data_IF_260408865634
#
_entry.id   IF_260408865634
#
_cell.length_a   1.000
_cell.length_b   1.000
_cell.length_c   1.000
_cell.angle_alpha   90.00
_cell.angle_beta   90.00
_cell.angle_gamma   90.00
#
_symmetry.space_group_name_H-M   'P 1'
#
loop_
_entity.id
_entity.type
_entity.pdbx_description
1 polymer ?
#
# COMPACT_ATOMS: atom_id res chain seq x y z
N UNK A 1 21.01 -5.97 11.17
CA UNK A 1 19.90 -5.39 10.89
C UNK A 1 18.77 -5.26 12.28
N UNK A 2 18.71 -3.93 12.99
CA UNK A 2 17.66 -4.39 14.03
C UNK A 2 16.25 -3.52 13.69
N UNK A 3 15.64 -4.33 13.77
CA UNK A 3 13.72 -3.80 14.15
C UNK A 3 13.01 -3.46 15.03
N UNK A 4 11.99 -2.49 14.94
CA UNK A 4 10.73 -2.85 16.17
C UNK A 4 9.81 -3.03 15.17
N UNK A 5 9.03 -3.81 15.06
CA UNK A 5 7.36 -4.05 14.54
C UNK A 5 5.86 -3.59 15.59
N UNK A 6 5.37 -2.24 14.50
CA UNK A 6 4.33 -2.60 15.32
C UNK A 6 3.05 -2.69 14.50
N UNK A 7 2.24 -3.82 14.82
CA UNK A 7 1.25 -4.23 14.24
C UNK A 7 1.59 -5.49 14.30
N UNK A 8 0.62 -6.74 14.59
CA UNK A 8 0.76 -7.99 14.32
C UNK A 8 -0.26 -8.69 13.84
N UNK A 9 -0.83 -7.64 12.81
CA UNK A 9 -2.19 -8.44 11.89
C UNK A 9 -1.59 -9.48 11.14
N UNK A 10 -2.87 -9.33 9.72
CA UNK A 10 -2.79 -10.39 8.85
C UNK A 10 -1.04 -10.36 8.01
N UNK A 11 -0.76 -9.04 7.97
CA UNK A 11 0.61 -8.53 7.22
C UNK A 11 1.66 -8.61 8.59
N UNK A 12 1.54 -8.27 9.99
CA UNK A 12 2.51 -8.64 10.75
C UNK A 12 3.34 -9.78 11.03
N UNK A 13 1.97 -11.00 11.00
CA UNK A 13 2.41 -12.06 10.80
C UNK A 13 3.10 -12.94 9.69
N UNK A 14 2.27 -12.55 8.74
CA UNK A 14 3.44 -12.20 7.37
C UNK A 14 4.60 -12.00 6.95
N UNK A 15 5.19 -11.25 7.25
CA UNK A 15 6.19 -10.33 7.68
C UNK A 15 6.81 -11.12 8.43
N UNK A 16 7.00 -12.03 9.79
CA UNK A 16 7.69 -12.04 10.12
C UNK A 16 8.15 -13.92 9.98
N UNK A 17 6.74 -14.43 9.15
CA UNK A 17 6.76 -15.58 7.95
C UNK A 17 8.18 -15.56 7.38
N UNK A 18 7.66 -14.34 6.24
CA UNK A 18 8.60 -14.05 5.49
C UNK A 18 10.18 -14.17 5.75
N UNK A 19 10.08 -13.17 7.37
CA UNK A 19 11.86 -13.41 7.41
C UNK A 19 12.54 -14.61 7.79
N UNK A 20 11.58 -15.60 8.41
CA UNK A 20 11.68 -16.75 8.58
C UNK A 20 12.23 -17.90 7.08
N UNK A 21 11.98 -17.72 6.30
CA UNK A 21 11.57 -18.22 5.23
C UNK A 21 12.72 -17.21 4.24
N UNK A 22 13.11 -16.32 4.51
CA UNK A 22 14.05 -16.01 3.89
C UNK A 22 15.99 -15.75 4.73
N UNK A 23 15.92 -16.19 5.51
CA UNK A 23 16.92 -16.11 6.88
C UNK A 23 18.01 -16.18 6.35
N UNK A 24 18.14 -16.92 5.23
CA UNK A 24 20.07 -17.75 4.70
C UNK A 24 20.22 -16.39 3.70
N UNK A 25 19.35 -15.60 3.62
CA UNK A 25 19.41 -14.37 2.44
C UNK A 25 19.34 -12.90 3.29
N UNK A 26 19.33 -12.56 4.40
CA UNK A 26 18.53 -11.33 4.99
C UNK A 26 19.24 -11.84 6.48
N UNK A 27 19.78 -10.59 6.97
CA UNK A 27 20.10 -10.29 8.38
C UNK A 27 19.57 -8.97 9.17
N UNK A 28 18.55 -9.69 9.65
CA UNK A 28 17.39 -9.36 10.50
C UNK A 28 16.97 -9.49 11.46
N UNK A 29 17.22 -8.93 12.60
CA UNK A 29 16.84 -9.06 13.85
C UNK A 29 15.86 -8.10 14.41
N UNK A 30 15.01 -8.83 14.87
CA UNK A 30 13.07 -8.33 15.01
C UNK A 30 13.51 -8.40 16.62
N UNK A 31 13.37 -7.08 17.30
CA UNK A 31 13.61 -6.62 18.73
C UNK A 31 12.17 -6.48 19.32
N UNK A 32 11.38 -5.89 19.10
CA UNK A 32 10.48 -5.53 18.97
C UNK A 32 8.98 -6.19 18.22
N UNK A 33 8.21 -6.32 19.02
CA UNK A 33 6.56 -6.80 18.38
C UNK A 33 5.47 -5.87 19.12
N UNK A 34 4.88 -5.22 18.49
CA UNK A 34 3.76 -4.07 19.69
C UNK A 34 2.43 -4.29 18.84
N UNK A 35 1.42 -4.74 19.82
CA UNK A 35 0.21 -4.27 19.49
C UNK A 35 -0.38 -3.28 20.45
N UNK A 36 -1.95 -2.93 20.18
CA UNK A 36 -2.39 -1.84 20.98
C UNK A 36 -2.26 -2.17 22.80
N UNK A 37 -2.27 -3.48 23.07
CA UNK A 37 -2.29 -3.80 24.33
C UNK A 37 -0.81 -4.52 25.25
N UNK A 38 -0.31 -4.51 24.33
CA UNK A 38 1.11 -4.82 25.05
C UNK A 38 2.33 -4.99 23.86
N UNK A 39 3.41 -5.80 24.68
CA UNK A 39 4.38 -6.34 23.58
C UNK A 39 5.18 -7.58 23.95
N UNK A 40 6.24 -7.55 23.29
CA UNK A 40 7.38 -8.41 23.25
C UNK A 40 8.93 -7.56 22.94
N UNK A 41 9.78 -7.75 23.98
CA UNK A 41 10.97 -6.92 24.00
C UNK A 41 12.14 -8.08 24.11
N UNK A 42 12.90 -7.87 23.12
CA UNK A 42 14.59 -8.67 23.16
C UNK A 42 15.63 -8.08 23.28
N UNK A 43 16.42 -7.29 23.72
CA UNK A 43 17.52 -6.73 23.40
C UNK A 43 18.75 -7.26 22.06
N UNK A 44 18.35 -8.75 22.81
CA UNK A 44 18.97 -9.47 21.65
C UNK A 44 18.56 -9.94 20.75
N UNK A 45 17.40 -10.05 20.55
CA UNK A 45 16.34 -10.52 19.25
C UNK A 45 15.47 -11.69 19.66
N UNK A 46 13.94 -11.45 19.44
CA UNK A 46 13.01 -12.41 19.24
C UNK A 46 13.28 -13.48 18.40
N UNK A 47 13.41 -14.56 19.13
CA UNK A 47 13.25 -16.08 18.30
C UNK A 47 11.68 -16.27 17.38
N UNK A 48 11.85 -15.59 16.72
CA UNK A 48 10.99 -15.46 15.69
C UNK A 48 10.27 -16.98 15.17
N UNK A 49 11.08 -17.94 14.63
CA UNK A 49 10.42 -19.44 14.92
C UNK A 49 9.43 -19.85 15.97
N UNK A 50 10.12 -19.82 17.13
CA UNK A 50 9.23 -20.21 18.08
C UNK A 50 8.07 -19.15 18.35
N UNK A 51 8.04 -17.95 18.17
CA UNK A 51 7.17 -17.15 18.48
C UNK A 51 6.30 -17.62 17.47
N UNK A 52 6.17 -17.71 16.28
CA UNK A 52 5.53 -18.08 15.02
C UNK A 52 4.83 -20.11 14.91
N UNK A 53 6.09 -20.57 15.33
CA UNK A 53 5.42 -21.83 15.62
C UNK A 53 4.26 -22.17 16.81
N UNK A 54 4.34 -20.73 17.98
CA UNK A 54 3.41 -20.71 18.88
C UNK A 54 2.12 -20.14 18.48
N UNK A 55 2.17 -19.62 17.41
CA UNK A 55 0.79 -18.56 17.44
C UNK A 55 0.25 -19.55 15.83
N UNK A 56 1.33 -20.34 15.31
CA UNK A 56 0.37 -21.28 14.22
C UNK A 56 -0.40 -22.82 15.09
N UNK A 57 0.29 -22.46 16.84
CA UNK A 57 -0.87 -23.80 17.43
C UNK A 57 -1.95 -23.20 17.62
N UNK A 58 -2.47 -22.19 17.00
CA UNK A 58 -3.81 -21.72 17.66
C UNK A 58 -3.90 -20.44 18.67
N UNK A 59 -3.11 -20.33 19.23
CA UNK A 59 -2.83 -19.49 20.32
C UNK A 59 -2.59 -17.79 19.96
N UNK A 60 -2.81 -17.11 21.03
CA UNK A 60 -3.14 -15.63 20.59
C UNK A 60 -1.55 -14.91 21.02
N UNK A 61 -0.79 -14.02 20.17
CA UNK A 61 0.46 -13.68 20.65
C UNK A 61 0.68 -13.57 22.07
N UNK A 62 -0.60 -12.80 22.33
CA UNK A 62 -1.18 -12.52 24.06
C UNK A 62 -0.58 -13.28 24.88
N UNK A 63 -0.76 -15.12 25.01
CA UNK A 63 -0.52 -15.96 25.93
C UNK A 63 1.04 -16.39 25.73
N UNK A 64 1.55 -15.72 24.59
CA UNK A 64 3.08 -15.87 24.96
C UNK A 64 4.37 -15.60 25.71
N UNK A 65 4.71 -16.39 26.30
CA UNK A 65 5.24 -16.57 27.91
C UNK A 65 6.36 -15.42 28.07
N UNK A 66 6.61 -14.61 27.24
CA UNK A 66 7.67 -13.41 26.80
C UNK A 66 6.39 -12.06 26.42
N UNK A 67 5.54 -11.88 26.36
CA UNK A 67 4.39 -11.13 26.37
C UNK A 67 4.33 -10.19 27.55
N UNK A 68 4.21 -8.99 27.29
CA UNK A 68 4.03 -7.72 28.74
C UNK A 68 2.90 -7.12 28.23
N UNK A 69 2.28 -7.04 29.15
CA UNK A 69 1.08 -6.27 29.05
C UNK A 69 1.09 -4.50 29.31
N UNK A 70 0.58 -3.88 28.36
CA UNK A 70 0.93 -2.22 28.27
C UNK A 70 2.36 -2.10 28.55
N UNK A 71 3.10 -2.41 28.66
CA UNK A 71 4.57 -1.53 28.91
C UNK A 71 5.35 -1.85 27.98
N UNK A 72 5.30 -2.37 26.93
CA UNK A 72 6.08 -2.35 25.83
C UNK A 72 5.16 -1.77 24.50
N UNK A 73 5.51 -0.49 24.40
CA UNK A 73 5.09 0.77 23.63
C UNK A 73 5.91 1.63 22.06
N UNK A 74 5.71 1.79 21.94
CA UNK A 74 6.83 3.37 20.91
C UNK A 74 7.49 3.47 21.59
N UNK A 75 7.42 4.18 22.61
CA UNK A 75 7.76 5.05 23.85
C UNK A 75 9.11 4.10 24.38
N UNK A 76 9.18 2.77 24.36
CA UNK A 76 9.91 1.79 24.62
C UNK A 76 11.02 2.06 23.69
N UNK A 77 10.74 1.92 22.24
CA UNK A 77 11.81 1.94 21.43
C UNK A 77 12.72 3.56 21.23
N UNK A 78 11.47 4.35 21.52
CA UNK A 78 12.24 5.77 21.45
C UNK A 78 13.62 5.92 22.61
N UNK A 79 13.12 5.07 24.01
CA UNK A 79 14.08 5.51 25.17
C UNK A 79 15.10 4.23 24.80
N UNK A 80 15.03 3.01 24.20
CA UNK A 80 15.99 2.44 23.83
C UNK A 80 16.98 2.72 22.85
N UNK A 81 16.51 2.96 21.99
CA UNK A 81 17.49 3.33 20.43
C UNK A 81 18.43 2.10 20.04
N UNK A 82 17.34 1.33 20.12
CA UNK A 82 18.54 -0.26 20.11
C UNK A 82 17.37 -0.89 18.33
N UNK A 83 17.05 -0.14 17.66
CA UNK A 83 16.33 -0.24 16.17
C UNK A 83 16.63 0.94 15.01
N UNK A 84 17.21 0.24 14.14
CA UNK A 84 17.63 0.86 12.73
C UNK A 84 16.65 1.34 12.28
N UNK A 85 15.70 0.99 12.11
CA UNK A 85 14.49 0.55 11.55
C UNK A 85 12.98 0.32 11.64
N UNK A 86 12.02 1.41 12.67
CA UNK A 86 10.74 1.12 12.86
C UNK A 86 9.75 0.57 11.67
N UNK A 87 9.21 -0.82 11.72
CA UNK A 87 8.02 -1.83 10.67
C UNK A 87 6.45 -1.31 11.28
N UNK A 88 5.91 -0.31 10.57
CA UNK A 88 4.76 0.40 11.38
C UNK A 88 3.82 -0.54 10.07
N UNK A 89 2.49 -1.13 10.85
CA UNK A 89 1.59 -2.18 10.02
C UNK A 89 0.55 -2.46 11.09
N UNK A 90 0.15 -1.11 12.07
CA UNK A 90 -1.30 -0.84 12.44
C UNK A 90 -2.64 -0.75 10.95
N UNK A 91 -3.76 -0.70 11.77
CA UNK A 91 -4.90 -0.87 10.89
C UNK A 91 -4.76 0.23 10.94
N UNK A 92 -5.08 0.55 9.40
CA UNK A 92 -5.51 2.40 8.63
C UNK A 92 -7.07 2.57 8.74
N UNK A 93 -6.27 3.72 9.50
CA UNK A 93 -7.85 4.87 9.65
C UNK A 93 -7.31 6.07 8.96
N UNK A 94 -8.39 5.69 8.10
CA UNK A 94 -8.04 7.63 6.84
C UNK A 94 -8.85 8.71 7.29
N UNK A 95 -9.53 8.93 8.62
CA UNK A 95 -9.90 9.96 9.33
C UNK A 95 -8.88 10.62 10.16
N UNK A 96 -8.11 10.54 10.74
CA UNK A 96 -7.12 10.75 11.45
C UNK A 96 -5.92 10.00 11.48
N UNK A 97 -5.42 9.11 10.99
CA UNK A 97 -4.77 8.27 10.49
C UNK A 97 -4.10 7.79 11.82
N UNK A 98 -4.29 8.07 13.25
CA UNK A 98 -4.12 7.34 14.25
C UNK A 98 -4.06 5.70 14.59
N UNK A 99 -3.28 5.42 15.46
CA UNK A 99 -2.26 5.65 16.07
C UNK A 99 -1.10 5.34 14.94
N UNK A 100 -1.23 5.21 13.55
CA UNK A 100 0.05 5.20 12.68
C UNK A 100 0.61 6.38 12.87
N UNK A 101 0.41 7.47 12.42
CA UNK A 101 0.88 8.80 12.89
C UNK A 101 1.52 9.34 13.64
N UNK A 102 1.21 8.80 14.74
CA UNK A 102 2.01 9.29 16.44
C UNK A 102 3.20 8.44 16.13
N UNK A 103 2.80 6.84 15.60
CA UNK A 103 4.22 6.01 15.76
C UNK A 103 5.28 6.38 14.76
N UNK A 104 4.92 6.49 13.55
CA UNK A 104 5.99 7.60 12.44
C UNK A 104 6.31 8.75 12.62
N UNK A 105 5.74 9.16 13.33
CA UNK A 105 5.95 10.31 13.78
C UNK A 105 7.61 10.68 14.84
N UNK A 106 6.74 9.85 15.96
CA UNK A 106 7.82 9.79 17.14
C UNK A 106 9.42 9.46 16.46
N UNK A 107 8.89 8.08 15.54
CA UNK A 107 10.61 7.06 15.43
C UNK A 107 11.01 8.29 14.14
N UNK A 108 10.74 9.29 13.33
CA UNK A 108 11.31 9.42 12.61
C UNK A 108 11.89 11.20 13.23
N UNK A 109 11.28 11.50 14.19
CA UNK A 109 11.98 12.65 15.29
C UNK A 109 12.82 11.88 16.05
N UNK A 110 12.82 10.50 16.53
CA UNK A 110 14.14 9.94 17.02
C UNK A 110 15.16 9.41 16.30
N UNK A 111 15.45 10.08 15.17
CA UNK A 111 16.48 9.39 14.34
C UNK A 111 16.38 7.58 14.09
N UNK A 112 15.22 7.52 13.86
CA UNK A 112 14.53 6.06 13.56
C UNK A 112 14.03 5.89 11.97
N UNK A 113 14.68 5.19 10.88
CA UNK A 113 13.87 5.25 9.89
C UNK A 113 12.35 4.15 9.90
N UNK A 114 11.35 4.66 8.99
CA UNK A 114 10.46 3.82 8.96
C UNK A 114 9.80 3.25 7.77
N UNK A 115 9.28 2.15 7.73
CA UNK A 115 8.39 1.57 6.72
C UNK A 115 7.18 0.91 7.19
N UNK A 116 6.04 1.44 6.58
CA UNK A 116 4.98 1.92 6.77
C UNK A 116 4.07 1.15 5.60
N UNK A 117 3.35 0.18 5.73
CA UNK A 117 2.04 -0.27 5.18
C UNK A 117 0.79 0.51 5.31
N UNK A 118 0.47 1.52 6.83
CA UNK A 118 -0.46 2.24 6.79
C UNK A 118 -0.57 2.94 5.84
N UNK A 119 -1.76 3.18 5.02
CA UNK A 119 -2.11 4.56 4.13
C UNK A 119 -2.90 5.55 4.69
N UNK A 120 -3.16 5.33 5.72
CA UNK A 120 -3.88 6.62 6.67
C UNK A 120 -2.88 8.38 6.85
N UNK A 121 -1.76 7.44 7.56
CA UNK A 121 -0.62 8.53 7.89
C UNK A 121 -0.33 9.28 6.70
N UNK A 122 -0.15 8.40 5.43
CA UNK A 122 0.13 8.48 4.52
C UNK A 122 -0.47 9.78 3.80
N UNK A 123 -1.40 9.50 3.87
CA UNK A 123 -2.89 10.07 2.91
C UNK A 123 -3.05 11.22 3.56
N UNK A 124 -2.87 11.61 4.79
CA UNK A 124 -3.50 13.10 5.54
C UNK A 124 -2.16 13.65 5.69
N UNK A 125 -0.49 13.34 6.07
CA UNK A 125 0.04 13.56 6.73
C UNK A 125 1.74 13.48 5.62
N UNK A 126 1.54 12.92 4.71
CA UNK A 126 3.00 12.82 3.78
C UNK A 126 3.72 13.87 4.02
N UNK A 127 3.37 14.54 3.33
CA UNK A 127 4.72 16.42 3.74
C UNK A 127 5.39 16.19 4.74
N UNK A 128 4.38 16.82 6.03
CA UNK A 128 5.12 16.39 7.15
C UNK A 128 6.05 15.32 7.51
N UNK A 129 5.50 14.34 7.46
CA UNK A 129 6.68 12.93 7.60
C UNK A 129 7.73 12.73 7.00
N UNK A 130 7.56 12.92 5.71
CA UNK A 130 9.09 13.83 4.76
C UNK A 130 10.02 14.43 5.22
N UNK A 131 9.25 15.43 5.27
CA UNK A 131 9.86 16.93 5.87
C UNK A 131 10.83 16.91 7.50
N UNK A 132 9.84 15.96 8.44
CA UNK A 132 10.56 14.93 9.85
C UNK A 132 11.52 14.04 9.04
N UNK A 133 11.09 13.10 8.40
CA UNK A 133 12.16 12.66 7.99
C UNK A 133 13.65 12.69 7.34
N UNK A 134 13.60 13.90 6.51
CA UNK A 134 14.31 15.05 6.02
C UNK A 134 15.30 15.67 6.57
N UNK A 135 14.67 16.07 7.81
CA UNK A 135 15.82 16.52 8.79
C UNK A 135 15.79 15.95 9.46
N UNK A 136 15.85 15.00 9.76
CA UNK A 136 16.49 13.74 10.61
C UNK A 136 17.50 12.78 10.08
N UNK A 137 17.02 13.20 9.12
CA UNK A 137 19.12 12.46 8.05
C UNK A 137 18.00 10.83 8.28
N UNK A 138 16.37 10.41 8.07
CA UNK A 138 16.55 9.23 8.46
C UNK A 138 15.41 9.02 6.82
N UNK A 139 15.18 7.67 6.38
CA UNK A 139 14.30 7.24 5.26
C UNK A 139 12.42 6.78 5.64
N UNK A 140 11.96 7.25 4.69
CA UNK A 140 10.43 6.39 4.84
C UNK A 140 9.79 5.78 3.79
N UNK A 141 9.57 4.88 4.26
CA UNK A 141 9.90 3.67 3.07
C UNK A 141 7.59 3.38 3.14
N UNK A 142 7.23 3.64 2.10
CA UNK A 142 5.56 3.33 1.53
C UNK A 142 5.26 2.72 0.57
N UNK A 143 6.27 1.84 0.09
CA UNK A 143 6.24 1.41 -1.16
C UNK A 143 5.31 0.33 -0.92
N UNK A 144 3.80 -0.37 -0.25
CA UNK A 144 3.19 -0.74 0.14
C UNK A 144 1.46 -0.13 0.16
N UNK A 145 1.81 1.01 0.37
CA UNK A 145 0.70 1.82 1.02
C UNK A 145 -0.27 2.09 -0.40
N UNK A 146 0.28 2.28 -1.79
CA UNK A 146 -0.84 2.13 -3.10
C UNK A 146 -1.21 0.92 -3.65
N UNK A 147 -0.47 -0.05 -3.45
CA UNK A 147 -0.89 -1.57 -4.31
C UNK A 147 -0.26 -2.66 -3.48
N UNK A 148 -0.08 -2.48 -2.36
CA UNK A 148 0.41 -3.73 -1.68
C UNK A 148 1.85 -4.08 -2.38
N UNK A 149 1.93 -5.26 -3.17
CA UNK A 149 2.99 -5.86 -3.91
C UNK A 149 3.10 -5.04 -5.00
N UNK A 150 2.41 -4.40 -5.79
CA UNK A 150 2.67 -3.53 -6.64
C UNK A 150 3.86 -2.09 -6.11
N UNK A 151 4.98 -2.19 -7.16
CA UNK A 151 5.81 -1.21 -7.01
C UNK A 151 5.17 -0.07 -7.37
N UNK A 152 4.15 0.41 -7.51
CA UNK A 152 3.72 1.68 -8.31
C UNK A 152 4.70 2.93 -7.50
N UNK A 153 4.87 2.97 -6.15
CA UNK A 153 5.49 4.38 -5.50
C UNK A 153 7.43 4.27 -5.65
N UNK A 154 7.40 2.89 -5.46
CA UNK A 154 9.25 2.28 -5.73
C UNK A 154 10.05 2.68 -7.41
N UNK A 155 8.99 1.97 -8.34
CA UNK A 155 9.55 2.22 -9.92
C UNK A 155 9.10 3.80 -9.99
N UNK A 156 8.40 4.76 -9.10
CA UNK A 156 8.02 6.32 -9.86
C UNK A 156 8.91 6.64 -8.82
N UNK A 157 9.82 6.23 -7.73
CA UNK A 157 10.20 7.38 -7.56
C UNK A 157 12.18 6.93 -7.70
N UNK A 158 12.37 5.50 -7.95
CA UNK A 158 13.86 4.74 -8.22
C UNK A 158 14.02 5.40 -9.65
N UNK A 159 12.97 4.17 -10.44
CA UNK A 159 13.24 3.80 -11.61
C UNK A 159 13.02 4.76 -13.00
N UNK A 160 12.36 5.83 -12.39
CA UNK A 160 12.12 7.38 -13.44
C UNK A 160 13.07 8.39 -12.60
N UNK A 161 13.95 8.30 -11.08
CA UNK A 161 14.09 8.91 -11.17
C UNK A 161 15.48 10.15 -11.81
N UNK A 162 15.35 9.83 -13.14
CA UNK A 162 15.96 10.66 -14.35
C UNK A 162 14.99 11.34 -14.95
N UNK A 163 13.83 11.24 -14.97
CA UNK A 163 12.99 12.05 -15.60
C UNK A 163 11.85 12.38 -15.21
N UNK A 164 11.34 13.58 -15.82
CA UNK A 164 9.73 14.06 -15.18
C UNK A 164 8.61 13.18 -16.01
N UNK A 165 8.27 12.75 -14.41
CA UNK A 165 6.87 11.68 -14.63
C UNK A 165 5.63 13.44 -15.26
N UNK A 166 4.97 12.59 -16.41
CA UNK A 166 3.90 13.88 -16.91
C UNK A 166 2.58 13.69 -16.56
N UNK A 167 2.28 11.92 -16.54
CA UNK A 167 1.12 11.96 -15.82
C UNK A 167 0.79 10.01 -15.62
N UNK A 168 0.29 9.97 -14.62
CA UNK A 168 0.27 8.90 -14.09
C UNK A 168 -1.28 8.01 -14.39
N UNK A 169 -0.92 6.82 -14.67
CA UNK A 169 -2.96 6.27 -15.15
C UNK A 169 -2.75 5.23 -14.40
N UNK A 170 -3.46 4.64 -13.35
CA UNK A 170 -3.42 3.34 -12.50
C UNK A 170 -5.08 2.33 -12.42
N UNK A 171 -4.66 1.49 -12.50
CA UNK A 171 -5.92 0.75 -12.12
C UNK A 171 -5.48 -0.41 -10.62
N UNK A 172 -5.80 0.58 -9.64
CA UNK A 172 -5.19 0.58 -8.41
C UNK A 172 -6.35 -0.27 -7.45
N UNK A 173 -7.21 -0.56 -7.64
CA UNK A 173 -8.34 -1.58 -7.25
C UNK A 173 -9.16 -2.72 -7.19
N UNK A 174 -8.94 -3.96 -6.75
CA UNK A 174 -8.88 -5.52 -7.55
C UNK A 174 -10.25 -5.70 -7.41
N UNK A 175 -11.21 -5.39 -6.58
CA UNK A 175 -12.59 -5.39 -6.46
C UNK A 175 -13.45 -4.85 -7.70
N UNK A 176 -13.67 -3.82 -7.76
CA UNK A 176 -13.90 -2.67 -8.94
C UNK A 176 -13.26 -3.84 -10.29
N UNK A 177 -11.88 -3.26 -10.33
CA UNK A 177 -11.49 -4.69 -11.18
C UNK A 177 -11.70 -5.72 -11.89
N UNK A 178 -12.51 -6.49 -10.96
CA UNK A 178 -13.03 -7.90 -10.71
C UNK A 178 -14.26 -7.51 -11.49
N UNK A 179 -15.10 -7.20 -10.32
CA UNK A 179 -16.53 -6.35 -11.30
C UNK A 179 -16.66 -6.75 -12.28
N UNK A 180 -16.08 -5.27 -12.93
CA UNK A 180 -15.57 -5.01 -14.48
C UNK A 180 -15.49 -6.07 -15.19
N UNK A 181 -14.24 -7.13 -14.94
CA UNK A 181 -14.36 -8.18 -16.17
C UNK A 181 -15.44 -9.16 -15.48
N UNK A 182 -16.00 -9.01 -14.84
CA UNK A 182 -17.23 -10.51 -14.89
C UNK A 182 -18.28 -9.43 -15.50
N UNK A 183 -18.27 -8.58 -15.63
CA UNK A 183 -19.20 -7.54 -16.36
C UNK A 183 -19.20 -7.79 -17.83
N UNK A 184 -17.66 -7.90 -18.16
CA UNK A 184 -17.03 -8.34 -19.58
C UNK A 184 -17.61 -9.26 -19.97
N UNK A 185 -17.21 -10.50 -18.96
CA UNK A 185 -16.70 -11.64 -19.57
C UNK A 185 -18.54 -12.67 -19.90
N UNK A 186 -19.13 -11.94 -18.45
CA UNK A 186 -20.32 -13.24 -18.62
C UNK A 186 -21.55 -12.08 -19.29
N UNK A 187 -21.20 -10.51 -19.29
CA UNK A 187 -22.41 -9.65 -20.05
C UNK A 187 -23.25 -9.79 -19.55
N UNK A 188 -23.15 -9.33 -18.24
CA UNK A 188 -24.09 -9.08 -17.19
C UNK A 188 -24.58 -8.20 -16.45
N UNK A 189 -25.63 -7.60 -15.64
CA UNK A 189 -25.46 -6.04 -15.35
C UNK A 189 -24.63 -6.20 -14.02
N UNK A 190 -24.20 -4.94 -13.21
CA UNK A 190 -23.52 -4.87 -12.33
C UNK A 190 -23.38 -4.98 -11.28
N UNK A 191 -24.89 -5.02 -10.33
CA UNK A 191 -25.96 -5.55 -8.99
C UNK A 191 -25.31 -7.21 -9.60
N UNK A 192 -25.54 -7.99 -10.58
CA UNK A 192 -25.24 -9.47 -10.46
C UNK A 192 -23.86 -9.76 -10.38
N UNK A 193 -22.85 -8.72 -11.10
CA UNK A 193 -21.45 -9.10 -10.80
C UNK A 193 -20.72 -8.91 -9.56
N UNK A 194 -21.51 -8.00 -8.85
CA UNK A 194 -21.25 -7.61 -7.12
C UNK A 194 -21.88 -8.74 -6.59
N UNK A 195 -22.92 -9.25 -6.70
CA UNK A 195 -23.04 -10.57 -5.96
C UNK A 195 -22.34 -11.51 -5.96
N UNK A 196 -22.01 -11.97 -7.03
CA UNK A 196 -21.08 -12.96 -7.12
C UNK A 196 -19.30 -12.97 -6.76
N UNK A 197 -19.62 -11.23 -6.48
CA UNK A 197 -18.21 -10.81 -5.94
C UNK A 197 -18.15 -11.11 -4.57
N UNK A 198 -19.50 -10.72 -3.95
CA UNK A 198 -19.56 -10.74 -2.30
C UNK A 198 -20.08 -12.40 -2.11
N UNK A 199 -20.29 -13.26 -2.94
CA UNK A 199 -20.58 -14.48 -2.33
C UNK A 199 -18.88 -15.06 -2.87
N UNK A 200 -17.77 -14.30 -3.64
CA UNK A 200 -16.38 -14.92 -3.68
C UNK A 200 -15.49 -14.63 -2.25
N UNK A 201 -16.45 -13.51 -1.49
CA UNK A 201 -15.28 -12.43 -0.41
C UNK A 201 -14.23 -12.05 -1.34
N UNK A 202 -14.55 -11.45 -2.62
CA UNK A 202 -13.42 -10.27 -3.08
C UNK A 202 -14.45 -8.77 -2.79
N UNK A 203 -15.83 -8.52 -2.62
CA UNK A 203 -16.22 -7.73 -2.41
C UNK A 203 -16.74 -7.75 -0.47
N UNK A 204 -16.80 -7.01 -0.16
CA UNK A 204 -17.72 -6.82 1.27
C UNK A 204 -18.88 -6.79 1.43
N UNK A 205 -19.54 -6.97 2.41
CA UNK A 205 -21.43 -6.31 2.24
C UNK A 205 -21.41 -4.91 1.95
N UNK A 206 -20.58 -4.06 2.53
CA UNK A 206 -20.31 -2.73 2.33
C UNK A 206 -19.32 -2.48 1.13
N UNK A 207 -19.10 -2.35 -0.16
CA UNK A 207 -18.17 -2.36 -0.91
C UNK A 207 -17.94 -0.46 -1.54
N UNK A 208 -19.09 -0.06 -0.62
CA UNK A 208 -18.75 1.34 -1.39
C UNK A 208 -17.20 2.15 -1.84
N UNK A 209 -16.37 2.10 -0.46
CA UNK A 209 -14.98 2.31 -1.22
C UNK A 209 -14.14 1.87 -2.17
N UNK A 210 -14.79 0.68 -2.34
CA UNK A 210 -14.22 -0.26 -3.68
C UNK A 210 -15.08 0.50 -4.95
N UNK A 211 -16.29 0.23 -5.18
CA UNK A 211 -17.36 0.72 -6.21
C UNK A 211 -17.46 2.20 -6.68
N UNK A 212 -17.18 2.99 -5.07
CA UNK A 212 -17.89 4.09 -5.54
C UNK A 212 -15.98 5.08 -6.19
N UNK A 213 -14.97 4.40 -6.03
CA UNK A 213 -13.79 5.48 -6.21
C UNK A 213 -12.64 5.51 -4.92
N UNK A 214 -13.44 5.46 -4.04
CA UNK A 214 -12.46 6.07 -2.79
C UNK A 214 -11.08 5.40 -2.82
N UNK A 215 -10.96 4.07 -2.83
CA UNK A 215 -9.59 3.71 -2.65
C UNK A 215 -8.94 3.89 -3.88
N UNK A 216 -9.40 3.86 -5.17
CA UNK A 216 -8.63 4.38 -6.23
C UNK A 216 -8.05 5.82 -5.33
N UNK A 217 -8.89 6.47 -5.24
CA UNK A 217 -9.25 7.81 -5.49
C UNK A 217 -7.72 8.15 -4.48
N UNK A 218 -7.78 7.31 -3.32
CA UNK A 218 -6.81 7.53 -1.61
C UNK A 218 -5.15 7.24 -2.46
N UNK A 219 -5.06 6.13 -3.24
CA UNK A 219 -3.95 5.74 -3.83
C UNK A 219 -3.35 6.52 -5.04
N UNK A 220 -4.21 6.87 -5.82
CA UNK A 220 -3.91 8.32 -6.90
C UNK A 220 -3.50 9.29 -5.73
N UNK A 221 -4.37 10.18 -4.89
CA UNK A 221 -3.45 11.12 -4.58
C UNK A 221 -2.12 10.89 -3.79
N UNK A 222 -1.92 9.53 -3.29
CA UNK A 222 -0.70 9.17 -2.69
C UNK A 222 0.48 9.14 -3.47
N UNK A 223 0.01 8.71 -4.84
CA UNK A 223 0.94 8.54 -6.21
C UNK A 223 1.01 10.08 -6.40
N UNK A 224 -0.09 11.03 -6.45
CA UNK A 224 0.41 12.05 -6.87
C UNK A 224 0.67 13.29 -5.64
N UNK A 225 1.21 13.32 -4.48
CA UNK A 225 1.89 13.85 -3.51
C UNK A 225 3.19 13.51 -3.40
N UNK A 226 3.45 11.83 -3.73
CA UNK A 226 4.72 11.36 -3.60
C UNK A 226 5.67 11.71 -4.29
N UNK A 227 5.20 11.61 -5.84
CA UNK A 227 5.88 11.05 -7.43
C UNK A 227 6.08 12.61 -8.30
N UNK A 228 4.84 13.71 -8.04
CA UNK A 228 4.43 14.44 -8.76
C UNK A 228 5.50 15.75 -7.84
N UNK A 229 5.28 15.79 -6.12
CA UNK A 229 5.64 16.77 -5.11
C UNK A 229 4.30 17.41 -4.84
N UNK A 230 3.26 17.10 -4.96
CA UNK A 230 2.26 17.94 -4.70
C UNK A 230 1.49 18.14 -3.60
N UNK A 231 0.65 19.54 -2.57
CA UNK A 231 0.01 18.70 -1.83
C UNK A 231 -1.55 18.46 -1.83
N UNK A 232 -2.05 18.16 -2.41
CA UNK A 232 -3.57 17.43 -2.65
C UNK A 232 -4.04 17.02 -1.56
N UNK A 233 -5.39 16.89 -1.58
CA UNK A 233 -6.39 16.01 -0.79
C UNK A 233 -7.12 15.69 -1.38
N UNK A 234 -8.39 14.48 -0.59
CA UNK A 234 -9.43 13.93 -1.53
C UNK A 234 -10.21 14.85 -1.91
N UNK A 235 -10.40 16.29 -1.45
CA UNK A 235 -11.30 17.27 -2.10
C UNK A 235 -11.24 17.30 -3.17
N UNK A 236 -9.81 17.67 -3.65
CA UNK A 236 -9.36 18.16 -4.81
C UNK A 236 -9.62 16.63 -5.94
N UNK A 237 -9.94 15.95 -5.52
CA UNK A 237 -10.12 14.64 -6.70
C UNK A 237 -12.05 14.42 -7.25
N UNK A 238 -11.84 14.69 -8.43
CA UNK A 238 -12.88 14.13 -8.85
C UNK A 238 -13.11 12.60 -9.01
N UNK A 239 -14.40 12.19 -9.03
CA UNK A 239 -14.55 11.06 -8.11
C UNK A 239 -15.45 10.18 -9.09
N UNK A 240 -15.85 9.38 -9.65
CA UNK A 240 -17.18 8.36 -9.99
C UNK A 240 -16.71 6.69 -10.20
N UNK A 241 -17.54 6.42 -9.62
CA UNK A 241 -17.42 5.29 -9.46
C UNK A 241 -18.14 4.15 -10.40
N UNK A 242 -17.94 2.89 -10.52
CA UNK A 242 -18.85 1.71 -11.76
C UNK A 242 -19.97 1.65 -11.14
N UNK A 243 -20.67 2.29 -10.21
CA UNK A 243 -22.17 1.05 -9.72
C UNK A 243 -22.92 1.65 -11.19
N UNK A 244 -22.84 3.06 -11.47
CA UNK A 244 -24.24 2.88 -12.59
C UNK A 244 -23.34 2.54 -14.17
N UNK A 245 -22.51 1.52 -14.23
CA UNK A 245 -21.71 1.65 -15.73
C UNK A 245 -22.99 0.05 -15.66
N UNK A 246 -23.91 0.06 -16.94
CA UNK A 246 -24.58 -0.70 -17.39
C UNK A 246 -24.33 -1.47 -18.61
N UNK A 247 -24.85 -3.18 -18.37
CA UNK A 247 -24.12 -4.04 -19.59
C UNK A 247 -24.62 -3.45 -20.83
N UNK A 248 -25.12 -2.62 -21.59
CA UNK A 248 -25.26 -2.11 -22.50
C UNK A 248 -24.33 -1.32 -22.93
N UNK A 249 -23.60 -0.38 -22.05
CA UNK A 249 -21.79 0.21 -22.16
C UNK A 249 -20.87 -1.23 -21.89
N UNK A 250 -20.77 -1.64 -21.34
CA UNK A 250 -20.35 -2.92 -21.51
C UNK A 250 -20.09 -3.49 -22.66
N UNK A 251 -21.47 -3.71 -23.49
CA UNK A 251 -21.31 -4.65 -24.60
C UNK A 251 -20.93 -3.62 -25.57
N UNK A 252 -20.84 -2.40 -25.79
CA UNK A 252 -20.69 -1.38 -26.67
C UNK A 252 -18.88 -1.48 -26.73
N UNK A 253 -18.35 -1.18 -25.92
CA UNK A 253 -16.94 -1.55 -25.40
C UNK A 253 -16.82 -2.69 -26.00
N UNK A 254 -17.35 -3.87 -25.80
CA UNK A 254 -17.12 -5.42 -26.52
C UNK A 254 -16.83 -4.90 -27.56
N UNK A 255 -18.24 -4.52 -28.62
CA UNK A 255 -17.92 -4.22 -29.64
C UNK A 255 -16.92 -3.17 -30.23
N UNK A 256 -16.63 -2.70 -29.73
CA UNK A 256 -15.25 -1.79 -30.47
C UNK A 256 -14.06 -2.60 -29.86
N UNK A 257 -13.81 -3.52 -29.35
CA UNK A 257 -12.27 -4.37 -28.71
C UNK A 257 -11.80 -3.73 -27.39
N UNK A 258 -12.67 -2.92 -26.89
CA UNK A 258 -12.29 -1.97 -25.84
C UNK A 258 -12.85 -2.78 -24.52
N UNK A 259 -12.20 -2.33 -23.56
CA UNK A 259 -12.62 -2.69 -21.88
C UNK A 259 -12.62 -1.74 -20.91
N UNK A 260 -14.10 -1.69 -20.54
CA UNK A 260 -13.66 -0.35 -19.15
C UNK A 260 -13.16 -0.75 -18.24
N UNK A 261 -12.43 0.11 -17.87
CA UNK A 261 -11.37 -0.06 -16.39
C UNK A 261 -12.46 1.25 -15.71
N UNK A 262 -11.38 1.45 -14.04
CA UNK A 262 -11.84 2.07 -13.16
C UNK A 262 -10.25 2.91 -12.90
N UNK A 263 -10.10 4.17 -13.47
CA UNK A 263 -8.68 4.45 -13.99
C UNK A 263 -8.29 5.76 -12.94
N UNK A 264 -7.96 5.91 -12.07
CA UNK A 264 -7.27 6.71 -10.97
C UNK A 264 -5.97 7.45 -12.04
N UNK A 265 -6.40 8.90 -12.44
CA UNK A 265 -5.36 9.33 -13.36
C UNK A 265 -4.80 10.30 -12.43
N UNK A 266 -3.64 10.98 -12.43
CA UNK A 266 -2.75 12.40 -12.23
C UNK A 266 -2.46 12.81 -13.52
N UNK A 267 -2.72 14.52 -14.05
CA UNK A 267 -1.66 14.71 -15.21
C UNK A 267 -1.81 16.59 -14.93
N UNK A 268 -1.29 16.84 -15.84
CA UNK A 268 -0.80 18.68 -15.78
C UNK A 268 -1.84 19.07 -17.00
N UNK A 269 -2.76 19.88 -16.48
CA UNK A 269 -3.03 20.68 -17.79
C UNK A 269 -3.16 22.04 -16.85
N UNK A 270 -2.53 23.10 -17.81
CA UNK A 270 -2.32 24.42 -17.75
C UNK A 270 -1.48 24.35 -15.77
N UNK A 271 -0.67 23.82 -16.50
CA UNK A 271 0.46 23.78 -15.22
C UNK A 271 -0.27 23.85 -13.83
N UNK A 272 -1.28 23.23 -13.95
CA UNK A 272 -2.36 22.95 -12.55
C UNK A 272 -2.30 21.25 -12.67
N UNK A 273 -2.08 20.00 -11.34
CA UNK A 273 -2.13 19.20 -11.53
C UNK A 273 -3.87 18.92 -11.39
N UNK A 274 -4.78 18.13 -11.96
CA UNK A 274 -6.07 17.68 -11.74
C UNK A 274 -5.37 15.73 -11.97
N UNK A 275 -6.38 15.43 -10.68
CA UNK A 275 -6.62 14.59 -10.03
C UNK A 275 -8.07 13.57 -10.42
N UNK A 276 -8.08 12.60 -11.28
CA UNK A 276 -9.76 11.89 -11.09
C UNK A 276 -9.56 10.59 -11.08
N UNK A 277 -10.96 9.71 -10.83
CA UNK A 277 -11.13 8.61 -11.01
C UNK A 277 -12.62 8.53 -11.42
N UNK A 278 -12.36 8.04 -12.47
CA UNK A 278 -13.83 7.40 -13.31
C UNK A 278 -13.10 5.89 -14.46
N UNK A 279 -14.90 5.50 -14.99
CA UNK A 279 -14.15 4.46 -15.58
C UNK A 279 -13.92 4.66 -17.10
N UNK A 280 -12.99 3.99 -17.46
CA UNK A 280 -12.70 4.61 -19.41
C UNK A 280 -12.22 3.17 -20.01
N UNK A 281 -13.04 3.19 -21.28
CA UNK A 281 -12.66 2.75 -22.70
C UNK A 281 -11.24 2.14 -22.48
N UNK A 282 -10.39 1.17 -22.31
CA UNK A 282 -9.54 1.07 -23.00
C UNK A 282 -9.36 0.28 -24.10
N UNK A 283 -8.40 0.77 -25.40
CA UNK A 283 -8.20 -0.22 -26.19
C UNK A 283 -6.67 -1.38 -25.87
N UNK A 284 -7.24 -2.12 -26.67
CA UNK A 284 -5.71 -2.82 -26.42
C UNK A 284 -4.27 -2.59 -26.65
N UNK A 285 -4.27 -1.12 -27.25
CA UNK A 285 -2.85 -0.82 -27.44
C UNK A 285 -2.65 -0.12 -26.07
N UNK A 286 -3.26 -0.06 -24.67
CA UNK A 286 -3.07 0.61 -23.76
C UNK A 286 -2.52 -0.31 -22.70
N UNK A 287 -1.47 -0.21 -22.25
CA UNK A 287 -0.97 -1.36 -21.55
C UNK A 287 -1.88 -1.57 -20.21
N UNK A 288 -2.90 -0.92 -19.32
CA UNK A 288 -3.68 -1.10 -18.71
C UNK A 288 -4.94 -2.11 -18.87
N UNK A 289 -5.09 -2.43 -20.20
CA UNK A 289 -6.16 -3.23 -20.50
C UNK A 289 -5.98 -4.69 -20.38
N UNK A 290 -4.96 -4.80 -20.03
CA UNK A 290 -4.52 -6.55 -19.55
C UNK A 290 -4.36 -6.36 -18.04
N UNK A 291 -5.06 -5.43 -17.52
CA UNK A 291 -5.12 -5.64 -15.85
C UNK A 291 -5.97 -6.29 -15.49
N UNK A 292 -6.22 -7.51 -15.31
CA UNK A 292 -7.20 -8.00 -15.12
C UNK A 292 -7.32 -8.92 -13.84
N UNK A 293 -8.81 -9.10 -12.91
CA UNK A 293 -9.25 -9.42 -11.44
C UNK A 293 -8.69 -8.95 -10.39
N UNK A 294 -8.01 -9.59 -10.13
CA UNK A 294 -7.14 -9.00 -8.75
C UNK A 294 -6.17 -8.21 -9.02
N UNK A 295 -5.51 -8.18 -10.04
CA UNK A 295 -4.13 -7.20 -10.62
C UNK A 295 -4.16 -5.88 -10.55
N UNK A 296 -3.54 -5.10 -10.44
CA UNK A 296 -3.33 -3.94 -10.10
C UNK A 296 -2.24 -3.40 -11.32
N UNK A 297 -2.23 -2.15 -11.97
CA UNK A 297 -1.40 -1.55 -12.83
C UNK A 297 -0.97 -0.26 -12.65
N UNK A 298 0.12 0.08 -12.87
CA UNK A 298 0.30 1.82 -12.93
C UNK A 298 1.38 1.93 -14.26
N UNK A 299 0.78 3.25 -15.06
CA UNK A 299 1.49 3.47 -15.91
C UNK A 299 1.88 4.87 -15.99
N UNK A 300 3.36 5.35 -16.24
CA UNK A 300 3.76 6.16 -15.98
C UNK A 300 4.46 6.93 -17.59
N UNK A 301 3.99 7.75 -17.62
CA UNK A 301 3.91 8.87 -19.00
C UNK A 301 5.23 10.38 -18.38
N UNK A 302 6.46 9.76 -19.06
CA UNK A 302 7.69 10.97 -18.41
C UNK A 302 7.81 11.40 -19.97
N UNK A 303 8.76 12.36 -19.71
CA UNK A 303 9.43 12.95 -20.45
C UNK A 303 10.49 12.41 -21.30
N UNK A 304 11.01 11.68 -20.77
CA UNK A 304 12.50 11.29 -21.67
C UNK A 304 12.68 9.91 -21.06
N UNK A 305 11.79 9.45 -20.40
CA UNK A 305 12.47 7.40 -20.53
C UNK A 305 11.00 6.38 -21.43
N UNK A 306 10.43 7.65 -22.28
CA UNK A 306 9.19 6.91 -23.08
C UNK A 306 8.15 6.63 -21.28
N UNK A 307 7.55 5.75 -22.32
CA UNK A 307 6.43 4.89 -20.50
C UNK A 307 6.38 3.79 -20.38
N UNK A 308 6.54 4.18 -19.00
CA UNK A 308 6.82 2.93 -18.43
C UNK A 308 5.48 1.81 -17.75
N UNK A 309 5.23 0.97 -17.62
CA UNK A 309 3.76 0.07 -17.47
C UNK A 309 4.83 -0.84 -15.94
N UNK A 310 3.95 -0.83 -15.01
CA UNK A 310 4.28 -2.05 -14.05
C UNK A 310 3.01 -2.44 -13.62
N UNK A 311 2.63 -3.71 -14.10
CA UNK A 311 1.68 -4.38 -13.61
C UNK A 311 1.92 -6.03 -12.67
N UNK A 312 1.04 -6.02 -11.59
CA UNK A 312 1.17 -7.11 -10.83
C UNK A 312 0.62 -6.56 -9.43
N UNK A 313 0.79 -6.92 -8.06
CA UNK A 313 0.35 -6.22 -7.25
C UNK A 313 -1.07 -6.71 -6.36
N UNK A 314 -1.49 -8.73 -7.39
CA UNK A 314 -2.69 -9.13 -6.61
C UNK A 314 -2.71 -9.33 -5.05
N UNK A 315 -4.13 -8.67 -4.53
CA UNK A 315 -3.86 -8.82 -2.81
C UNK A 315 -3.71 -9.38 -2.67
N UNK A 316 -2.27 -10.19 -1.48
CA UNK A 316 -2.32 -10.69 -0.59
C UNK A 316 -1.25 -10.53 0.63
N UNK A 317 -1.53 -10.89 1.76
CA UNK A 317 -0.65 -10.39 3.17
C UNK A 317 0.80 -11.06 2.81
N UNK A 318 0.96 -11.86 2.57
CA UNK A 318 2.80 -11.90 1.81
C UNK A 318 3.19 -11.36 1.00
N UNK A 319 2.61 -10.82 -0.21
CA UNK A 319 2.50 -9.69 -1.32
C UNK A 319 3.19 -8.41 -0.71
N UNK A 320 2.06 -8.10 0.13
CA UNK A 320 2.30 -6.92 1.17
C UNK A 320 3.39 -7.14 1.90
N UNK A 321 4.11 -8.10 2.66
CA UNK A 321 5.03 -7.82 3.19
C UNK A 321 6.04 -8.42 2.86
N UNK A 322 6.55 -8.96 1.88
CA UNK A 322 7.31 -8.80 0.65
C UNK A 322 7.54 -7.43 0.21
N UNK A 323 6.56 -6.42 -0.21
CA UNK A 323 6.53 -5.15 -0.04
C UNK A 323 7.41 -4.62 0.99
N UNK A 324 6.79 -4.52 2.07
CA UNK A 324 7.59 -3.72 3.42
C UNK A 324 8.88 -4.50 3.18
N UNK A 325 9.45 -5.64 3.05
CA UNK A 325 10.68 -6.44 2.83
C UNK A 325 11.82 -5.58 2.37
N UNK A 326 10.92 -5.57 0.86
CA UNK A 326 12.03 -4.68 0.13
C UNK A 326 12.27 -3.33 0.26
N UNK A 327 11.09 -2.13 1.33
CA UNK A 327 11.49 -1.06 1.69
C UNK A 327 12.37 -1.06 2.43
N UNK A 328 12.58 -2.06 3.75
CA UNK A 328 13.91 -2.39 4.91
C UNK A 328 15.13 -2.56 4.00
N UNK A 329 14.90 -3.63 3.02
CA UNK A 329 16.58 -3.93 1.98
C UNK A 329 17.15 -2.41 1.34
N UNK A 330 16.01 -2.02 1.03
CA UNK A 330 16.49 -1.22 0.26
C UNK A 330 17.41 0.66 0.97
N UNK A 331 16.26 0.57 2.64
CA UNK A 331 17.01 1.46 3.13
C UNK A 331 18.55 0.94 3.79
N UNK A 332 18.25 -0.33 3.93
CA UNK A 332 19.79 -1.04 4.50
C UNK A 332 20.76 -0.56 3.03
N UNK A 333 20.29 -0.97 2.01
CA UNK A 333 21.46 -0.56 0.92
C UNK A 333 22.09 0.65 0.42
N UNK A 334 21.48 1.57 1.63
CA UNK A 334 22.16 3.02 1.54
C UNK A 334 20.96 3.79 0.44
N UNK A 335 19.53 3.34 -0.46
CA UNK A 335 18.43 4.14 -1.12
C UNK A 335 18.19 5.02 -0.11
N UNK A 336 17.67 6.32 -0.80
CA UNK A 336 17.12 7.66 -0.50
C UNK A 336 15.76 7.09 -1.22
N UNK A 337 15.05 7.35 -0.17
CA UNK A 337 13.47 7.45 -0.46
C UNK A 337 13.01 9.57 -0.29
N UNK A 338 13.88 9.93 0.84
CA UNK A 338 12.96 11.25 1.38
C UNK A 338 14.94 11.90 0.79
#
# INVERSE_FOLDING_TARGET
MDIGVIGFGGVGKAFIELLIMKKDKIDIKVKYIIKSNGGIYNSNGINIEELIDFVNSGKSICEYSKWTEKDITINTIIKNRDVDTLVELTGTNIEDGEPGYTHIKLALENGINVVTGNKGPILLYYNELKDIAYNNNVQLGIGCTTGGALPSINGGLLDTAGAEILSIEGVLNGTSNYILKEMYDKKIEYSVALEEAQKMGIAEANPKLDVDGFDTASKILILANVLMGYRKSISDIYIKGISEITADEVNLSISKGEKIKLIGMVYKEDNCIKCKVEPKSLKSTHPLYFVDGKNKGVYYKTDTLGDISIVGGASGTINSAASILRDIINIKNGVKFV
#
